data_IF_913971108566
#
_entry.id   IF_913971108566
#
_cell.length_a   1.000
_cell.length_b   1.000
_cell.length_c   1.000
_cell.angle_alpha   90.00
_cell.angle_beta   90.00
_cell.angle_gamma   90.00
#
_symmetry.space_group_name_H-M   'P 1'
#
loop_
_entity.id
_entity.type
_entity.pdbx_description
1 polymer ?
#
# COMPACT_ATOMS: atom_id res chain seq x y z
N UNK A 1 -25.78 17.67 13.66
CA UNK A 1 -24.74 16.52 12.56
C UNK A 1 -24.14 17.48 11.57
N UNK A 2 -22.98 18.46 11.42
CA UNK A 2 -22.77 19.14 10.28
C UNK A 2 -21.66 17.95 9.31
N UNK A 3 -21.85 17.77 7.95
CA UNK A 3 -21.09 17.20 7.46
C UNK A 3 -19.36 17.63 7.00
N UNK A 4 -19.21 18.63 8.11
CA UNK A 4 -17.77 18.65 7.81
C UNK A 4 -17.60 17.98 9.22
N UNK A 5 -18.09 17.21 10.22
CA UNK A 5 -17.42 16.32 10.92
C UNK A 5 -16.92 15.12 10.72
N UNK A 6 -17.48 14.84 9.47
CA UNK A 6 -16.67 13.45 8.67
C UNK A 6 -15.15 13.68 7.63
N UNK A 7 -14.80 14.88 7.89
CA UNK A 7 -13.30 15.14 7.00
C UNK A 7 -12.63 15.13 8.29
N UNK A 8 -12.68 14.01 9.05
CA UNK A 8 -11.12 13.84 9.97
C UNK A 8 -11.02 12.19 9.58
N UNK A 9 -11.39 11.59 8.35
CA UNK A 9 -10.48 10.57 7.66
C UNK A 9 -9.09 11.53 6.80
N UNK A 10 -8.05 11.27 8.09
CA UNK A 10 -6.76 11.31 7.45
C UNK A 10 -6.39 11.05 6.27
N UNK A 11 -6.68 11.76 5.31
CA UNK A 11 -6.01 11.54 3.93
C UNK A 11 -4.70 10.45 4.36
N UNK A 12 -5.11 8.74 3.52
CA UNK A 12 -4.00 8.30 3.73
C UNK A 12 -3.21 8.59 1.92
N UNK A 13 -1.71 8.66 2.78
CA UNK A 13 -1.04 9.31 1.29
C UNK A 13 -1.00 8.40 0.43
N UNK A 14 -0.52 8.02 -0.94
CA UNK A 14 -0.57 7.77 -1.69
C UNK A 14 0.68 5.90 -1.61
N UNK A 15 1.18 6.60 -0.41
CA UNK A 15 2.01 5.03 -0.07
C UNK A 15 1.68 4.50 0.74
N UNK A 16 1.06 4.97 2.02
CA UNK A 16 -0.02 4.12 2.77
C UNK A 16 -1.11 4.08 1.96
N UNK A 17 -1.63 3.99 1.68
CA UNK A 17 -2.69 3.34 0.47
C UNK A 17 -2.32 2.01 -0.41
N UNK A 18 -0.91 2.41 -1.03
CA UNK A 18 -0.13 1.19 -1.42
C UNK A 18 0.15 0.04 -0.76
N UNK A 19 0.22 0.19 0.51
CA UNK A 19 0.66 -0.45 1.44
C UNK A 19 -0.58 -1.17 2.33
N UNK A 20 -1.71 -0.26 2.12
CA UNK A 20 -2.81 -1.25 2.64
C UNK A 20 -3.46 -1.98 1.38
N UNK A 21 -3.34 -1.56 -0.08
CA UNK A 21 -3.79 -2.76 -0.96
C UNK A 21 -2.69 -4.05 -0.67
N UNK A 22 -1.67 -3.66 -0.66
CA UNK A 22 -0.81 -4.77 -0.78
C UNK A 22 -1.38 -5.29 0.60
N UNK A 23 -1.22 -5.22 1.64
CA UNK A 23 -1.78 -5.92 2.65
C UNK A 23 -3.00 -7.15 2.39
N UNK A 24 -3.93 -5.94 1.91
CA UNK A 24 -5.19 -6.71 1.67
C UNK A 24 -5.12 -7.77 0.88
N UNK A 25 -4.12 -7.28 -0.79
CA UNK A 25 -3.83 -8.58 -1.64
C UNK A 25 -3.92 -9.84 -0.94
N UNK A 26 -2.19 -9.66 -0.04
CA UNK A 26 -2.49 -10.65 0.44
C UNK A 26 -2.89 -12.04 1.67
N UNK A 27 -4.25 -10.70 2.14
CA UNK A 27 -5.13 -11.58 2.83
C UNK A 27 -6.06 -12.36 2.26
N UNK A 28 -6.33 -11.77 0.76
CA UNK A 28 -7.24 -12.60 -0.56
C UNK A 28 -6.30 -14.03 -0.53
N UNK A 29 -5.00 -13.78 -0.82
CA UNK A 29 -3.74 -14.90 -1.22
C UNK A 29 -4.19 -15.57 -0.60
N UNK A 30 -3.95 -15.76 1.01
CA UNK A 30 -3.97 -16.94 2.13
C UNK A 30 -5.51 -17.14 2.07
N UNK A 31 -6.69 -16.57 2.04
CA UNK A 31 -7.98 -16.84 1.71
C UNK A 31 -8.47 -17.82 0.72
N UNK A 32 -7.78 -17.73 -0.10
CA UNK A 32 -7.71 -18.35 -1.83
C UNK A 32 -7.48 -19.64 -1.43
N UNK A 33 -6.39 -19.89 -0.73
CA UNK A 33 -5.44 -21.32 -0.56
C UNK A 33 -6.50 -22.14 0.27
N UNK A 34 -7.05 -21.40 1.38
CA UNK A 34 -7.93 -22.15 2.37
C UNK A 34 -8.90 -22.75 2.37
N UNK A 35 -9.93 -22.18 1.23
CA UNK A 35 -11.23 -22.70 0.85
C UNK A 35 -11.67 -22.81 -0.42
N UNK A 36 -12.14 -23.21 -1.75
CA UNK A 36 -12.64 -23.40 -2.94
C UNK A 36 -13.94 -22.44 -3.26
N UNK A 37 -14.81 -22.46 -2.24
CA UNK A 37 -15.88 -21.63 -2.19
C UNK A 37 -15.10 -19.86 -2.27
N UNK A 38 -16.18 -19.02 -3.12
CA UNK A 38 -15.75 -17.81 -2.99
C UNK A 38 -14.21 -17.32 -3.81
N UNK A 39 -13.88 -18.20 -4.57
CA UNK A 39 -12.98 -18.01 -5.51
C UNK A 39 -12.38 -17.13 -6.29
N UNK A 40 -14.33 -17.05 -7.29
CA UNK A 40 -14.70 -15.58 -8.17
C UNK A 40 -14.42 -14.54 -7.18
N UNK A 41 -14.85 -14.39 -6.13
CA UNK A 41 -15.12 -13.11 -5.44
C UNK A 41 -14.22 -12.35 -5.02
N UNK A 42 -13.17 -13.28 -4.77
CA UNK A 42 -11.46 -13.55 -4.31
C UNK A 42 -10.78 -12.88 -5.57
N UNK A 43 -11.20 -13.60 -6.77
CA UNK A 43 -10.32 -13.27 -7.96
C UNK A 43 -11.18 -11.78 -8.21
N UNK A 44 -12.22 -11.60 -8.27
CA UNK A 44 -12.53 -9.89 -8.03
C UNK A 44 -11.96 -8.72 -7.61
N UNK A 45 -11.74 -9.26 -6.18
CA UNK A 45 -11.55 -8.13 -4.98
C UNK A 45 -9.53 -8.11 -5.16
N UNK A 46 -9.16 -9.18 -5.65
CA UNK A 46 -7.42 -9.00 -5.88
C UNK A 46 -7.35 -8.61 -7.25
N UNK A 47 -8.21 -8.37 -8.56
CA UNK A 47 -8.27 -7.45 -9.73
C UNK A 47 -8.23 -5.80 -9.19
N UNK A 48 -9.60 -5.92 -8.43
CA UNK A 48 -9.72 -4.22 -8.14
C UNK A 48 -8.76 -3.87 -6.92
N UNK A 49 -8.18 -4.92 -6.53
CA UNK A 49 -6.68 -3.90 -5.78
C UNK A 49 -5.69 -3.88 -6.88
N UNK A 50 -5.60 -4.77 -7.27
CA UNK A 50 -4.29 -5.07 -8.52
C UNK A 50 -4.78 -3.16 -9.37
N UNK A 51 -5.62 -3.27 -9.80
CA UNK A 51 -6.31 -1.76 -10.68
C UNK A 51 -5.90 -1.04 -10.24
N UNK A 52 -6.37 -0.47 -8.50
CA UNK A 52 -6.60 0.67 -7.92
C UNK A 52 -5.26 0.59 -7.31
N UNK A 53 -4.24 -0.43 -7.07
CA UNK A 53 -2.69 0.23 -7.07
C UNK A 53 -2.14 1.04 -8.22
N UNK A 54 -2.37 0.40 -9.46
CA UNK A 54 -1.75 0.81 -10.69
C UNK A 54 -2.13 1.87 -10.73
N UNK A 55 -3.56 3.07 -10.26
CA UNK A 55 -3.38 4.07 -10.64
C UNK A 55 -3.02 4.90 -9.77
N UNK A 56 -2.62 4.80 -8.65
CA UNK A 56 -1.85 4.99 -7.24
C UNK A 56 -0.41 5.86 -8.00
N UNK A 57 0.18 7.30 -7.63
CA UNK A 57 1.28 7.63 -8.42
C UNK A 57 1.95 6.81 -7.98
N UNK A 58 3.34 6.63 -9.04
CA UNK A 58 4.15 5.77 -8.46
C UNK A 58 4.80 6.26 -7.62
N UNK A 59 5.40 5.72 -6.27
CA UNK A 59 6.00 6.14 -5.17
C UNK A 59 7.53 6.91 -5.47
N UNK A 60 7.83 8.27 -5.90
CA UNK A 60 8.78 8.31 -6.24
C UNK A 60 10.15 8.07 -5.84
N UNK A 61 10.74 7.09 -6.77
CA UNK A 61 11.62 6.41 -5.73
C UNK A 61 13.13 6.71 -5.90
N UNK A 62 13.08 8.48 -5.89
CA UNK A 62 14.38 9.22 -5.43
C UNK A 62 13.87 9.39 -4.16
N UNK A 63 13.41 8.83 -3.29
CA UNK A 63 13.57 8.98 -1.94
C UNK A 63 14.76 8.41 -1.14
N UNK A 64 14.95 6.76 -1.48
CA UNK A 64 15.89 6.19 -1.19
C UNK A 64 17.58 5.84 -1.82
N UNK A 65 17.59 6.65 -2.74
CA UNK A 65 18.96 7.00 -2.70
C UNK A 65 19.52 7.78 -2.23
N UNK A 66 19.80 7.85 -0.75
CA UNK A 66 20.62 8.50 0.12
C UNK A 66 22.05 8.00 -0.11
N UNK A 67 22.64 7.84 -1.34
CA UNK A 67 23.96 7.82 -1.56
C UNK A 67 24.99 8.78 -0.35
N UNK A 68 25.47 8.16 0.70
CA UNK A 68 26.23 8.16 1.61
C UNK A 68 27.46 7.06 1.41
N UNK A 69 28.06 6.71 0.50
CA UNK A 69 29.09 5.75 1.28
C UNK A 69 30.45 6.89 1.62
N UNK A 70 30.72 6.67 2.79
CA UNK A 70 31.80 7.10 3.20
C UNK A 70 32.36 7.66 4.55
N UNK A 71 32.68 6.94 5.47
CA UNK A 71 33.53 7.13 6.17
C UNK A 71 33.28 7.95 7.86
N UNK A 72 33.09 7.21 8.39
CA UNK A 72 33.98 7.17 10.34
C UNK A 72 35.12 7.67 10.06
N UNK A 73 35.81 8.07 11.07
CA UNK A 73 35.19 9.02 12.48
C UNK A 73 36.63 9.86 12.80
N UNK A 74 36.20 10.86 13.86
CA UNK A 74 36.96 11.12 14.85
C UNK A 74 38.08 12.57 14.55
N UNK A 75 38.27 13.53 15.71
CA UNK A 75 39.19 14.41 15.89
C UNK A 75 40.29 15.13 15.30
N UNK A 76 39.62 16.36 15.64
CA UNK A 76 40.86 17.32 16.47
C UNK A 76 40.23 18.09 16.79
#
# INVERSE_FOLDING_TARGET
>A
MQIKDIQTMATLSDFEMRELFRKMLKLTENVRGATPAGCHELDVIQNVLKFSMARLKEPDRRGIANDNPTGHPDIK
#
